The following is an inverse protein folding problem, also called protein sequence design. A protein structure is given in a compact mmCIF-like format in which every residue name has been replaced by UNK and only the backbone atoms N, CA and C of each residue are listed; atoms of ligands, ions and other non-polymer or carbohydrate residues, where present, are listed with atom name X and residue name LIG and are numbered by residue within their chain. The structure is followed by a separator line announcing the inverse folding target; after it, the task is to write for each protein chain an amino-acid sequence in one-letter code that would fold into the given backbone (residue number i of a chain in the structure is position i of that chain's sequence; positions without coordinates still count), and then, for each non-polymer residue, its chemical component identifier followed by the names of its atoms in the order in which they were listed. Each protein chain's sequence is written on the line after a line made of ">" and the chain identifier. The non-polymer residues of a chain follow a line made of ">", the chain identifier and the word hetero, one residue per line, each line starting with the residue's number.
data_IF_648665186014
#
_entry.id   IF_648665186014
#
_cell.length_a   1.000
_cell.length_b   1.000
_cell.length_c   1.000
_cell.angle_alpha   90.00
_cell.angle_beta   90.00
_cell.angle_gamma   90.00
#
_symmetry.space_group_name_H-M   'P 1'
#
loop_
_entity.id
_entity.type
_entity.pdbx_description
1 polymer ?
#
# COMPACT_ATOMS: atom_id res chain seq x y z
N UNK A 1 -44.21 32.99 1.68
CA UNK A 1 -43.50 31.69 1.19
C UNK A 1 -42.20 31.15 1.68
N UNK A 2 -42.27 30.04 2.39
CA UNK A 2 -41.15 29.81 3.12
C UNK A 2 -40.70 28.23 2.11
N UNK A 3 -39.77 28.56 1.40
CA UNK A 3 -38.67 27.63 0.77
C UNK A 3 -38.60 26.01 1.59
N UNK A 4 -39.15 25.27 1.75
CA UNK A 4 -39.38 23.77 2.61
C UNK A 4 -37.95 23.17 2.05
N UNK A 5 -37.44 22.54 2.58
CA UNK A 5 -35.81 21.98 2.18
C UNK A 5 -36.52 20.74 2.12
N UNK A 6 -35.84 19.57 1.09
CA UNK A 6 -36.03 17.97 0.99
C UNK A 6 -35.61 17.62 2.57
N UNK A 7 -36.64 16.93 3.27
CA UNK A 7 -36.87 16.42 4.17
C UNK A 7 -35.41 15.24 4.01
N UNK A 8 -34.85 14.89 3.39
CA UNK A 8 -33.22 14.53 3.33
C UNK A 8 -31.88 14.41 3.17
N UNK A 9 -31.51 15.58 3.10
CA UNK A 9 -30.80 15.94 3.70
C UNK A 9 -30.61 16.91 5.50
N UNK A 10 -30.86 16.01 6.23
CA UNK A 10 -30.37 16.33 7.57
C UNK A 10 -29.20 15.28 7.64
N UNK A 11 -27.53 15.89 7.55
CA UNK A 11 -26.42 14.99 8.06
C UNK A 11 -26.78 15.36 9.57
N UNK A 12 -26.82 13.96 9.99
CA UNK A 12 -26.57 13.77 11.75
C UNK A 12 -25.33 14.51 11.68
N UNK A 13 -25.35 15.97 12.57
CA UNK A 13 -24.61 16.30 13.21
C UNK A 13 -24.01 15.58 14.56
N UNK A 14 -24.31 14.32 15.02
CA UNK A 14 -24.04 13.80 15.82
C UNK A 14 -23.38 12.95 16.84
N UNK A 15 -21.95 13.22 16.00
CA UNK A 15 -20.83 12.50 15.92
C UNK A 15 -19.92 13.16 15.77
N UNK A 16 -18.91 14.01 16.31
CA UNK A 16 -17.98 14.59 16.15
C UNK A 16 -16.84 13.32 16.53
N UNK A 17 -16.61 13.01 15.47
CA UNK A 17 -15.22 11.80 15.95
C UNK A 17 -14.22 12.99 16.19
N UNK A 18 -13.58 13.43 17.51
CA UNK A 18 -12.29 13.66 17.54
C UNK A 18 -11.16 12.99 17.24
N UNK A 19 -10.35 13.20 16.42
CA UNK A 19 -9.53 12.13 16.17
C UNK A 19 -8.25 13.19 16.64
N UNK A 20 -7.69 12.13 18.00
CA UNK A 20 -6.68 12.83 18.99
C UNK A 20 -5.00 12.62 18.31
N UNK A 21 -4.39 13.20 17.64
CA UNK A 21 -3.40 12.81 17.01
C UNK A 21 -3.05 12.61 15.71
N UNK A 22 -4.21 12.46 14.50
CA UNK A 22 -4.21 12.13 13.13
C UNK A 22 -3.62 13.56 12.57
N UNK A 23 -2.16 13.33 11.94
CA UNK A 23 -2.29 14.61 10.93
C UNK A 23 -2.98 14.50 9.62
N UNK A 24 -3.89 15.78 9.53
CA UNK A 24 -5.23 15.97 8.85
C UNK A 24 -4.54 15.90 7.14
N UNK A 25 -3.84 15.47 6.62
CA UNK A 25 -3.29 15.37 5.41
C UNK A 25 -3.68 13.89 5.58
N UNK A 26 -3.09 13.31 6.47
CA UNK A 26 -3.44 11.80 6.69
C UNK A 26 -5.10 11.04 6.19
N UNK A 27 -5.75 11.90 7.60
CA UNK A 27 -7.26 11.90 7.09
C UNK A 27 -7.91 12.30 5.83
N UNK A 28 -7.68 13.41 5.39
CA UNK A 28 -7.82 13.38 3.86
C UNK A 28 -7.64 12.68 2.76
N UNK A 29 -6.47 12.20 3.39
CA UNK A 29 -6.09 10.52 2.58
C UNK A 29 -6.77 9.79 2.26
N UNK A 30 -7.40 9.34 3.33
CA UNK A 30 -7.70 8.13 3.80
C UNK A 30 -9.37 8.66 3.58
N UNK A 31 -10.22 9.49 3.59
CA UNK A 31 -11.19 10.12 3.38
C UNK A 31 -11.58 9.80 1.60
N UNK A 32 -10.57 10.29 1.07
CA UNK A 32 -10.24 10.78 -0.51
C UNK A 32 -10.36 9.03 -1.45
N UNK A 33 -9.54 7.99 -0.52
CA UNK A 33 -9.36 6.32 -0.57
C UNK A 33 -10.49 5.94 -0.24
N UNK A 34 -11.24 6.02 0.47
CA UNK A 34 -12.87 5.44 1.01
C UNK A 34 -13.83 5.74 -0.57
N UNK A 35 -13.75 7.42 -0.75
CA UNK A 35 -14.28 8.03 -1.44
C UNK A 35 -14.25 7.38 -2.77
N UNK A 36 -13.32 6.38 -3.19
CA UNK A 36 -12.76 5.99 -4.65
C UNK A 36 -12.68 7.01 -5.75
N UNK A 37 -12.34 8.14 -5.26
CA UNK A 37 -11.31 9.05 -6.22
C UNK A 37 -9.79 9.23 -6.61
N UNK A 38 -9.44 9.20 -7.52
CA UNK A 38 -8.27 8.79 -7.97
C UNK A 38 -7.24 10.01 -7.07
N UNK A 39 -6.44 9.37 -5.94
CA UNK A 39 -5.95 10.49 -5.27
C UNK A 39 -3.87 9.93 -5.94
N UNK A 40 -3.96 11.32 -6.28
CA UNK A 40 -2.12 11.18 -6.04
C UNK A 40 -1.27 10.75 -5.52
N UNK A 41 -1.17 9.55 -5.44
CA UNK A 41 -0.38 8.97 -4.38
C UNK A 41 1.25 9.52 -4.06
N UNK A 42 1.87 9.87 -3.60
CA UNK A 42 3.45 9.82 -3.68
C UNK A 42 4.12 9.03 -2.98
N UNK A 43 5.27 8.51 -3.14
CA UNK A 43 6.25 7.81 -2.77
C UNK A 43 5.92 7.71 -0.92
N UNK A 44 6.27 9.14 -0.67
CA UNK A 44 6.65 9.97 0.72
C UNK A 44 5.14 9.19 1.67
N UNK A 45 3.91 9.31 0.85
CA UNK A 45 2.77 9.00 1.40
C UNK A 45 2.34 7.32 1.92
N UNK A 46 3.11 6.75 1.18
CA UNK A 46 2.83 5.14 1.07
C UNK A 46 2.77 4.75 2.49
N UNK A 47 3.83 4.60 3.05
CA UNK A 47 4.40 4.61 4.68
C UNK A 47 2.94 5.42 5.17
N UNK A 48 2.82 6.37 5.54
CA UNK A 48 1.85 6.91 6.31
C UNK A 48 0.16 6.57 5.99
N UNK A 49 -0.06 5.74 4.91
CA UNK A 49 -1.32 5.30 4.04
C UNK A 49 -1.47 3.84 5.00
N UNK A 50 -0.50 3.49 4.84
CA UNK A 50 0.00 1.95 5.45
C UNK A 50 -0.11 1.76 6.60
N UNK A 51 0.24 2.76 7.59
CA UNK A 51 0.19 3.34 8.95
C UNK A 51 -1.26 3.36 9.07
N UNK A 52 -1.74 4.02 8.36
CA UNK A 52 -3.02 4.32 8.84
C UNK A 52 -4.32 2.97 8.37
N UNK A 53 -4.08 2.58 7.21
CA UNK A 53 -5.15 1.14 6.90
C UNK A 53 -5.14 0.53 8.06
N UNK A 54 -3.64 -0.24 8.59
CA UNK A 54 -3.27 -0.91 10.05
C UNK A 54 -4.32 -0.16 11.12
N UNK A 55 -4.07 1.30 11.47
CA UNK A 55 -4.71 1.74 12.56
C UNK A 55 -6.59 1.53 12.42
N UNK A 56 -6.92 2.00 10.90
CA UNK A 56 -8.34 1.77 10.54
C UNK A 56 -8.87 0.61 10.16
N UNK A 57 -8.45 -0.11 9.87
CA UNK A 57 -8.35 -1.54 9.08
C UNK A 57 -8.84 -1.71 8.08
N UNK A 58 -8.52 -0.59 7.05
CA UNK A 58 -9.15 -0.46 5.67
C UNK A 58 -8.46 -1.32 4.87
N UNK A 59 -9.33 -2.34 4.70
CA UNK A 59 -8.14 -3.57 3.54
C UNK A 59 -8.06 -3.32 1.95
N UNK A 60 -9.30 -2.28 1.80
CA UNK A 60 -9.33 -1.72 0.64
C UNK A 60 -8.26 -1.42 0.15
N UNK A 61 -7.60 -0.53 1.23
CA UNK A 61 -6.15 0.56 0.69
C UNK A 61 -4.70 0.07 -0.03
N UNK A 62 -4.80 -1.36 0.56
CA UNK A 62 -3.44 -2.37 0.17
C UNK A 62 -3.63 -2.55 -1.60
N UNK A 63 -4.89 -2.90 -2.13
CA UNK A 63 -5.32 -2.84 -3.75
C UNK A 63 -5.22 -1.61 -4.74
N UNK A 64 -5.37 -0.76 -3.67
CA UNK A 64 -4.93 1.24 -4.24
C UNK A 64 -3.58 1.45 -4.36
N UNK A 65 -2.86 0.77 -2.93
CA UNK A 65 -1.25 0.90 -2.85
C UNK A 65 -0.20 0.16 -3.88
N UNK A 66 -1.27 -1.50 -3.75
CA UNK A 66 -0.44 -2.48 -5.22
C UNK A 66 -0.31 -1.91 -5.95
N UNK A 67 -1.32 -1.35 -6.45
CA UNK A 67 -2.06 -0.67 -8.34
C UNK A 67 -1.03 0.16 -8.54
N UNK A 68 -0.72 1.18 -7.44
CA UNK A 68 0.91 2.01 -7.33
C UNK A 68 1.80 1.69 -7.73
N UNK A 69 2.18 0.96 -6.77
CA UNK A 69 3.77 0.34 -6.66
C UNK A 69 4.06 -0.53 -7.93
N UNK A 70 3.08 -0.89 -8.69
CA UNK A 70 2.66 -1.62 -9.74
C UNK A 70 3.22 -1.00 -11.00
N UNK A 71 2.06 0.16 -11.71
CA UNK A 71 2.25 1.36 -12.30
C UNK A 71 3.50 2.02 -12.08
N UNK A 72 4.16 2.46 -11.16
CA UNK A 72 5.49 3.24 -11.08
C UNK A 72 6.75 2.40 -11.21
N UNK A 73 7.45 2.79 -12.55
CA UNK A 73 8.64 2.20 -12.57
C UNK A 73 9.71 2.87 -11.74
N UNK A 74 9.60 3.93 -11.56
CA UNK A 74 10.88 4.54 -10.83
C UNK A 74 11.20 4.03 -9.40
N UNK A 75 10.20 3.44 -8.63
CA UNK A 75 10.00 2.82 -7.04
C UNK A 75 10.91 1.52 -7.50
N UNK A 76 12.26 1.96 -6.51
CA UNK A 76 13.01 0.13 -6.53
C UNK A 76 12.17 -0.98 -6.00
N UNK A 77 13.05 -2.18 -7.17
CA UNK A 77 12.60 -3.38 -6.96
C UNK A 77 12.80 -3.75 -5.23
N UNK A 78 13.67 -3.63 -4.58
CA UNK A 78 13.71 -4.00 -3.11
C UNK A 78 12.81 -3.55 -2.17
N UNK A 79 12.37 -1.71 -2.18
CA UNK A 79 11.75 -1.30 -1.63
C UNK A 79 9.96 -2.13 -1.91
N UNK A 80 9.84 -2.74 -2.96
CA UNK A 80 8.22 -3.34 -3.26
C UNK A 80 8.54 -4.42 -2.80
N UNK A 81 9.10 -5.21 -2.81
CA UNK A 81 9.59 -6.60 -1.94
C UNK A 81 9.27 -6.41 -0.19
N UNK A 82 10.08 -5.58 -0.19
CA UNK A 82 9.73 -4.84 1.52
C UNK A 82 8.80 -4.75 1.84
N UNK A 83 8.15 -3.67 1.21
CA UNK A 83 6.57 -3.35 0.99
C UNK A 83 5.25 -4.46 1.13
N UNK A 84 5.77 -5.48 0.18
CA UNK A 84 5.09 -6.84 -0.64
C UNK A 84 4.85 -7.88 1.15
N UNK A 85 6.04 -7.94 1.54
CA UNK A 85 5.97 -9.07 2.83
C UNK A 85 5.45 -8.32 4.19
N UNK A 86 5.73 -6.97 4.34
CA UNK A 86 5.52 -6.25 5.41
C UNK A 86 3.93 -6.23 5.76
N UNK A 87 3.22 -6.06 4.46
CA UNK A 87 1.65 -5.89 4.31
C UNK A 87 0.68 -7.21 3.72
N UNK A 88 1.36 -7.80 3.37
CA UNK A 88 0.75 -8.99 2.81
C UNK A 88 0.29 -8.67 1.26
N UNK A 89 1.32 -8.06 0.81
CA UNK A 89 0.35 -7.62 -0.62
C UNK A 89 0.60 -8.72 -1.73
N UNK A 90 -0.49 -9.51 -1.75
CA UNK A 90 0.04 -11.04 -3.00
C UNK A 90 0.07 -10.30 -4.42
N UNK A 91 -0.89 -9.06 -4.45
CA UNK A 91 -0.92 -9.38 -6.34
C UNK A 91 0.55 -8.30 -6.08
N UNK A 92 1.08 -7.55 -5.68
CA UNK A 92 2.30 -7.10 -5.80
C UNK A 92 4.17 -8.28 -5.63
N UNK A 93 3.50 -8.69 -5.07
CA UNK A 93 3.99 -10.14 -5.13
C UNK A 93 4.37 -11.00 -6.47
N UNK A 94 2.75 -11.15 -7.09
CA UNK A 94 2.80 -11.39 -8.40
C UNK A 94 3.44 -11.15 -9.03
N UNK A 95 3.43 -9.93 -9.29
CA UNK A 95 3.91 -8.62 -10.45
C UNK A 95 5.52 -8.64 -10.32
N UNK A 96 6.15 -8.83 -8.86
CA UNK A 96 7.16 -8.74 -9.01
C UNK A 96 7.81 -10.03 -9.65
N UNK A 97 7.36 -10.98 -8.83
CA UNK A 97 8.08 -12.40 -8.93
C UNK A 97 7.71 -12.85 -10.80
N UNK A 98 6.64 -13.09 -10.59
CA UNK A 98 6.03 -13.30 -12.43
C UNK A 98 6.94 -12.70 -13.73
N UNK A 99 6.66 -11.24 -13.32
CA UNK A 99 6.99 -10.52 -14.72
C UNK A 99 8.27 -9.40 -14.26
N UNK A 100 9.08 -9.60 -13.05
CA UNK A 100 10.36 -8.62 -12.85
C UNK A 100 11.54 -9.96 -12.80
N UNK A 101 10.89 -10.52 -11.82
CA UNK A 101 12.26 -11.59 -11.52
C UNK A 101 11.98 -12.75 -11.87
N UNK A 102 11.27 -12.97 -13.15
CA UNK A 102 11.08 -14.42 -13.71
C UNK A 102 12.15 -15.67 -13.43
N UNK A 103 13.60 -15.38 -13.52
CA UNK A 103 14.67 -16.41 -13.58
C UNK A 103 15.67 -16.53 -12.26
N UNK A 104 16.12 -17.27 -12.19
CA UNK A 104 16.79 -17.98 -10.96
C UNK A 104 18.06 -17.25 -10.84
N UNK A 105 18.15 -16.56 -11.77
CA UNK A 105 19.27 -15.55 -12.39
C UNK A 105 19.22 -14.57 -11.52
N UNK A 106 18.50 -13.82 -11.87
CA UNK A 106 17.52 -12.20 -11.59
C UNK A 106 17.32 -12.66 -9.90
N UNK A 107 17.04 -13.42 -9.44
CA UNK A 107 16.73 -13.59 -7.65
C UNK A 107 18.37 -14.15 -7.10
N UNK A 108 19.06 -14.78 -7.53
CA UNK A 108 20.42 -14.74 -7.13
C UNK A 108 20.86 -13.29 -7.37
N UNK A 109 20.79 -12.55 -8.08
CA UNK A 109 21.34 -11.12 -8.42
C UNK A 109 21.11 -10.54 -6.82
N UNK A 110 19.60 -10.48 -6.70
CA UNK A 110 19.10 -9.15 -5.62
C UNK A 110 19.66 -10.12 -4.75
N UNK A 111 19.31 -11.02 -4.28
CA UNK A 111 19.77 -11.77 -2.85
C UNK A 111 21.60 -11.63 -3.12
N UNK A 112 22.39 -10.86 -4.01
CA UNK A 112 23.75 -10.43 -3.76
C UNK A 112 23.60 -8.88 -3.39
N UNK A 113 22.58 -8.06 -3.54
CA UNK A 113 22.78 -6.95 -3.36
C UNK A 113 22.86 -6.85 -1.90
N UNK A 114 23.53 -5.37 -1.96
CA UNK A 114 23.84 -5.33 0.11
C UNK A 114 22.43 -4.68 0.67
N UNK A 115 21.62 -4.04 0.15
CA UNK A 115 20.14 -3.70 0.78
C UNK A 115 19.79 -5.10 0.87
N UNK A 116 19.62 -6.36 0.19
CA UNK A 116 18.82 -7.20 0.50
C UNK A 116 19.13 -8.00 1.90
N UNK A 117 20.20 -7.35 2.77
CA UNK A 117 20.32 -7.85 4.07
C UNK A 117 19.93 -6.51 4.90
N UNK A 118 19.50 -5.56 4.45
CA UNK A 118 18.58 -4.52 5.31
C UNK A 118 17.01 -4.57 4.90
N UNK A 119 16.06 -5.17 3.95
CA UNK A 119 15.06 -5.23 3.95
C UNK A 119 14.45 -6.73 5.17
N UNK A 120 13.40 -6.34 5.47
CA UNK A 120 12.55 -7.64 6.18
C UNK A 120 13.15 -8.89 6.32
N UNK A 121 13.14 -9.57 7.53
CA UNK A 121 12.93 -11.10 6.92
C UNK A 121 12.22 -12.13 6.27
N UNK A 122 11.41 -11.50 6.46
CA UNK A 122 10.19 -11.69 5.55
C UNK A 122 9.96 -11.91 4.16
N UNK A 123 10.41 -10.88 3.94
CA UNK A 123 10.75 -10.37 2.62
C UNK A 123 11.96 -10.91 2.01
N UNK A 124 13.27 -11.00 2.69
CA UNK A 124 13.98 -12.26 2.24
C UNK A 124 13.64 -13.85 2.23
N UNK A 125 12.90 -13.85 3.26
CA UNK A 125 12.52 -15.59 3.08
C UNK A 125 11.56 -15.37 1.59
N UNK A 126 10.55 -14.88 1.40
CA UNK A 126 9.65 -14.51 -0.01
C UNK A 126 10.80 -15.07 -1.00
N UNK A 127 11.86 -14.05 -0.90
CA UNK A 127 12.66 -14.16 -2.70
C UNK A 127 13.30 -15.39 -2.59
N UNK A 128 13.75 -16.15 -0.68
CA UNK A 128 14.23 -17.43 -1.18
C UNK A 128 13.63 -18.52 -1.39
N UNK A 129 12.31 -19.03 -0.77
CA UNK A 129 11.35 -19.31 -1.22
C UNK A 129 11.20 -19.66 -2.61
N UNK A 130 11.21 -18.24 -3.63
CA UNK A 130 10.69 -18.16 -4.84
C UNK A 130 12.17 -18.84 -5.57
N UNK A 131 13.43 -18.63 -5.47
CA UNK A 131 14.22 -19.13 -5.56
C UNK A 131 14.39 -20.92 -5.74
N UNK A 132 14.04 -21.70 -4.20
CA UNK A 132 14.20 -22.71 -4.25
C UNK A 132 13.23 -23.37 -5.30
N UNK A 133 11.91 -23.30 -4.88
CA UNK A 133 10.87 -23.37 -6.32
C UNK A 133 11.47 -23.55 -7.88
N UNK A 134 12.50 -22.53 -8.16
CA UNK A 134 12.71 -22.18 -9.28
C UNK A 134 14.36 -23.12 -9.71
N UNK A 135 14.73 -23.90 -9.08
CA UNK A 135 16.44 -24.75 -8.93
C UNK A 135 15.65 -25.89 -9.21
#
# INVERSE_FOLDING_TARGET
>A
MGRVWPRFLRWRTDSIIKFEKIDLDKVICLVYLASFNPMFLSENMIDAILEAKDKFKLFTINAVVEQYLIEKKDVDIMRKIDYSAKHNMEKLDCEIFLKTLKTASQLKEIARRPEFREIDKNAQLSVFRELLDKI
#
